data_IF_415849305229
#
_entry.id   IF_415849305229
#
_cell.length_a   1.000
_cell.length_b   1.000
_cell.length_c   1.000
_cell.angle_alpha   90.00
_cell.angle_beta   90.00
_cell.angle_gamma   90.00
#
_symmetry.space_group_name_H-M   'P 1'
#
loop_
_entity.id
_entity.type
_entity.pdbx_description
1 polymer ?
#
# COMPACT_ATOMS: atom_id res chain seq x y z
N UNK A 1 -14.02 -32.78 -2.83
CA UNK A 1 -13.65 -31.70 -3.13
C UNK A 1 -12.43 -32.17 -4.44
N UNK A 2 -12.49 -31.58 -5.75
CA UNK A 2 -11.47 -31.55 -6.79
C UNK A 2 -9.99 -30.99 -6.09
N UNK A 3 -9.00 -31.66 -6.27
CA UNK A 3 -7.40 -30.88 -5.30
C UNK A 3 -7.14 -29.86 -6.36
N UNK A 4 -7.71 -29.41 -7.37
CA UNK A 4 -8.02 -28.28 -8.20
C UNK A 4 -8.43 -27.10 -7.46
N UNK A 5 -9.36 -27.82 -6.75
CA UNK A 5 -10.70 -26.39 -6.19
C UNK A 5 -9.73 -25.89 -4.61
N UNK A 6 -9.09 -27.15 -4.28
CA UNK A 6 -7.95 -26.36 -2.88
C UNK A 6 -7.22 -25.36 -3.67
N UNK A 7 -6.20 -25.98 -4.59
CA UNK A 7 -5.24 -24.78 -5.11
C UNK A 7 -5.79 -23.21 -5.55
N UNK A 8 -7.36 -23.20 -6.06
CA UNK A 8 -7.93 -22.38 -6.54
C UNK A 8 -8.08 -21.85 -5.27
N UNK A 9 -8.83 -22.28 -4.18
CA UNK A 9 -9.36 -21.39 -2.99
C UNK A 9 -7.68 -20.98 -2.43
N UNK A 10 -6.86 -21.27 -2.11
CA UNK A 10 -5.37 -20.82 -1.69
C UNK A 10 -4.80 -19.94 -2.39
N UNK A 11 -4.77 -20.05 -4.27
CA UNK A 11 -4.60 -18.69 -4.60
C UNK A 11 -5.50 -17.23 -5.31
N UNK A 12 -7.09 -17.93 -4.59
CA UNK A 12 -7.71 -16.58 -4.52
C UNK A 12 -7.85 -15.85 -3.05
N UNK A 13 -7.40 -16.77 -2.05
CA UNK A 13 -7.68 -15.99 -0.42
C UNK A 13 -5.53 -15.47 -0.34
N UNK A 14 -5.23 -15.30 -1.31
CA UNK A 14 -3.86 -14.40 -1.96
C UNK A 14 -4.48 -13.28 -2.46
N UNK A 15 -3.50 -12.28 -1.36
CA UNK A 15 -3.34 -10.68 -2.40
C UNK A 15 -2.58 -10.35 -3.32
N UNK A 16 -2.13 -11.41 -3.62
CA UNK A 16 -1.61 -11.26 -5.34
C UNK A 16 -2.48 -11.35 -6.27
N UNK A 17 -2.47 -10.16 -6.94
CA UNK A 17 -3.58 -10.20 -8.45
C UNK A 17 -2.39 -10.34 -9.60
N UNK A 18 -3.27 -11.25 -10.55
CA UNK A 18 -2.51 -11.78 -11.41
C UNK A 18 -3.52 -11.08 -12.71
N UNK A 19 -2.58 -10.78 -13.96
CA UNK A 19 -3.33 -10.61 -15.14
C UNK A 19 -3.47 -11.39 -16.28
N UNK A 20 -4.03 -11.07 -17.37
CA UNK A 20 -4.67 -11.92 -17.77
C UNK A 20 -2.84 -12.35 -18.88
N UNK A 21 -2.30 -11.77 -19.22
CA UNK A 21 -1.04 -12.34 -19.36
C UNK A 21 0.09 -12.95 -18.72
N UNK A 22 0.00 -13.10 -17.03
CA UNK A 22 0.55 -14.02 -16.64
C UNK A 22 0.63 -15.34 -16.60
N UNK A 23 2.20 -16.07 -16.77
CA UNK A 23 2.37 -17.04 -17.16
C UNK A 23 3.15 -17.64 -16.11
N UNK A 24 2.48 -18.73 -15.63
CA UNK A 24 2.89 -19.81 -14.51
C UNK A 24 3.87 -21.12 -15.29
N UNK A 25 5.12 -20.78 -14.55
CA UNK A 25 6.26 -21.76 -15.51
C UNK A 25 6.54 -22.75 -14.35
N UNK A 26 7.11 -24.13 -15.06
CA UNK A 26 7.19 -25.18 -13.73
C UNK A 26 8.17 -25.19 -13.29
N UNK A 27 8.99 -24.77 -12.01
CA UNK A 27 10.24 -24.84 -12.09
C UNK A 27 11.06 -26.33 -12.51
N UNK A 28 10.69 -27.36 -12.74
CA UNK A 28 11.06 -28.52 -13.06
C UNK A 28 11.24 -29.18 -14.69
N UNK A 29 10.30 -28.74 -15.15
CA UNK A 29 10.23 -28.59 -16.67
C UNK A 29 9.70 -27.61 -17.28
N UNK A 30 9.26 -28.10 -18.72
CA UNK A 30 8.55 -27.14 -19.49
C UNK A 30 6.93 -26.56 -19.15
N UNK A 31 6.49 -27.79 -18.68
CA UNK A 31 4.96 -26.90 -18.63
C UNK A 31 4.71 -25.64 -18.24
N UNK A 32 4.04 -24.91 -18.80
CA UNK A 32 3.32 -23.40 -18.54
C UNK A 32 2.07 -23.55 -18.34
N UNK A 33 1.42 -22.73 -17.75
CA UNK A 33 -0.48 -22.39 -17.37
C UNK A 33 -0.25 -20.92 -17.26
N UNK A 34 -1.69 -20.50 -18.11
CA UNK A 34 -2.00 -19.18 -17.64
C UNK A 34 -2.70 -19.62 -16.39
N UNK A 35 -2.89 -20.15 -15.64
CA UNK A 35 -3.53 -20.16 -14.31
C UNK A 35 -2.64 -21.16 -13.23
N UNK A 36 -2.50 -20.24 -12.13
CA UNK A 36 -1.52 -20.87 -11.00
C UNK A 36 -2.04 -22.33 -10.48
N UNK A 37 -3.81 -22.34 -10.81
CA UNK A 37 -3.88 -23.29 -9.66
C UNK A 37 -3.51 -24.78 -10.78
N UNK A 38 -3.38 -24.50 -11.90
CA UNK A 38 -3.25 -25.88 -12.88
C UNK A 38 -1.58 -25.85 -12.81
N UNK A 39 -0.38 -25.33 -12.79
CA UNK A 39 0.03 -25.08 -12.02
C UNK A 39 1.12 -25.76 -11.37
N UNK A 40 0.36 -25.39 -10.03
CA UNK A 40 0.65 -25.93 -8.67
C UNK A 40 0.01 -27.37 -8.46
N UNK A 41 -1.23 -27.31 -9.17
CA UNK A 41 -1.45 -29.27 -9.72
C UNK A 41 -0.48 -30.21 -10.33
N UNK A 42 0.24 -29.36 -11.42
CA UNK A 42 1.34 -30.20 -12.43
C UNK A 42 2.41 -30.49 -11.73
N UNK A 43 2.99 -29.63 -10.57
CA UNK A 43 3.96 -29.81 -9.11
C UNK A 43 4.17 -30.97 -8.66
N UNK A 44 2.95 -30.97 -8.29
CA UNK A 44 2.23 -32.00 -7.22
C UNK A 44 2.08 -33.12 -7.80
N UNK A 45 1.50 -33.17 -9.13
CA UNK A 45 1.30 -34.56 -9.48
C UNK A 45 2.26 -35.61 -10.43
N UNK A 46 3.30 -34.22 -11.28
CA UNK A 46 3.93 -34.76 -11.75
C UNK A 46 5.76 -34.68 -11.24
N UNK A 47 5.78 -33.90 -10.08
CA UNK A 47 7.29 -33.78 -9.53
C UNK A 47 7.01 -33.99 -7.71
N UNK A 48 6.07 -33.95 -7.33
CA UNK A 48 5.65 -34.55 -5.91
C UNK A 48 6.27 -33.21 -5.04
N UNK A 49 5.96 -32.38 -5.95
CA UNK A 49 6.69 -30.76 -4.98
C UNK A 49 5.18 -30.26 -4.58
N UNK A 50 5.14 -29.41 -3.59
CA UNK A 50 4.30 -28.62 -3.35
C UNK A 50 4.47 -26.90 -2.53
N UNK A 51 3.74 -25.85 -2.49
CA UNK A 51 4.63 -25.20 -2.21
C UNK A 51 4.07 -25.34 -0.16
N UNK A 52 4.56 -24.47 0.55
CA UNK A 52 4.64 -24.31 1.75
C UNK A 52 3.64 -22.77 1.83
N UNK A 53 2.56 -22.27 2.62
CA UNK A 53 2.46 -20.71 2.54
C UNK A 53 2.12 -20.26 1.16
N UNK A 54 1.79 -20.66 0.32
CA UNK A 54 1.75 -19.98 -1.10
C UNK A 54 0.77 -19.09 -1.19
N UNK A 55 0.16 -18.73 -0.13
CA UNK A 55 -0.98 -17.21 -0.35
C UNK A 55 0.28 -15.77 0.05
N UNK A 56 1.40 -16.39 0.59
CA UNK A 56 2.36 -15.43 1.07
C UNK A 56 3.73 -15.18 0.34
N UNK A 57 3.34 -15.84 -0.80
CA UNK A 57 4.56 -16.11 -1.87
C UNK A 57 3.96 -15.04 -2.75
N UNK A 58 5.06 -13.50 -2.87
CA UNK A 58 4.71 -12.12 -3.80
C UNK A 58 5.27 -12.54 -5.10
N UNK A 59 4.49 -12.51 -5.86
CA UNK A 59 4.66 -12.17 -7.18
C UNK A 59 4.88 -13.50 -7.54
N UNK A 60 4.23 -14.88 -7.54
CA UNK A 60 4.53 -16.29 -7.91
C UNK A 60 4.68 -16.07 -9.46
N UNK A 61 4.93 -15.35 -10.00
CA UNK A 61 5.12 -16.30 -12.09
C UNK A 61 6.82 -15.82 -11.35
N UNK A 62 6.97 -14.76 -11.08
CA UNK A 62 8.87 -14.12 -10.80
C UNK A 62 9.48 -15.33 -10.20
N UNK A 63 8.86 -15.50 -8.76
CA UNK A 63 9.08 -16.76 -8.01
C UNK A 63 9.24 -17.67 -8.49
N UNK A 64 8.46 -18.26 -9.50
CA UNK A 64 8.73 -19.43 -10.27
C UNK A 64 9.91 -19.59 -11.33
N UNK A 65 10.12 -18.21 -12.22
CA UNK A 65 11.06 -17.68 -13.08
C UNK A 65 12.33 -18.26 -12.21
N UNK A 66 12.47 -17.31 -11.00
CA UNK A 66 13.73 -17.41 -10.25
C UNK A 66 14.17 -19.17 -10.04
N UNK A 67 13.06 -19.74 -9.41
CA UNK A 67 13.75 -21.16 -8.88
C UNK A 67 13.81 -22.16 -10.52
N UNK A 68 13.42 -21.80 -11.59
CA UNK A 68 13.71 -22.55 -12.84
C UNK A 68 15.10 -21.99 -13.16
N UNK A 69 15.85 -20.84 -13.18
CA UNK A 69 17.20 -20.46 -13.14
C UNK A 69 18.32 -21.16 -12.15
N UNK A 70 17.71 -20.90 -10.76
CA UNK A 70 18.29 -21.27 -9.37
C UNK A 70 17.93 -22.26 -9.29
N UNK A 71 19.01 -23.54 -8.44
CA UNK A 71 19.00 -24.63 -7.97
C UNK A 71 17.86 -24.66 -6.56
N UNK A 72 17.01 -25.09 -6.49
CA UNK A 72 15.54 -24.37 -5.32
C UNK A 72 16.19 -25.44 -3.86
N UNK A 73 16.46 -24.67 -2.71
CA UNK A 73 16.64 -25.80 -1.29
C UNK A 73 15.24 -26.77 -0.51
N UNK A 74 15.27 -27.54 -1.50
CA UNK A 74 14.44 -28.38 -0.94
C UNK A 74 14.74 -29.64 -0.32
N UNK A 75 13.51 -29.23 0.85
CA UNK A 75 13.45 -30.10 1.98
C UNK A 75 12.06 -30.94 1.62
N UNK A 76 12.12 -32.46 2.46
CA UNK A 76 10.88 -33.16 2.43
C UNK A 76 9.87 -32.94 3.31
N UNK A 77 8.36 -32.93 3.22
CA UNK A 77 7.37 -32.52 4.08
C UNK A 77 6.87 -33.75 3.90
N UNK A 78 5.59 -34.03 4.91
CA UNK A 78 4.41 -34.90 5.57
C UNK A 78 3.32 -34.54 5.18
N UNK A 79 2.58 -34.75 4.33
CA UNK A 79 1.22 -34.42 4.04
C UNK A 79 0.19 -35.50 3.73
N UNK A 80 -0.36 -35.94 5.03
CA UNK A 80 -1.54 -36.76 4.91
C UNK A 80 -1.23 -38.48 4.85
N UNK A 81 0.04 -38.48 5.17
CA UNK A 81 0.88 -39.70 5.33
C UNK A 81 1.93 -39.82 3.81
N UNK A 82 2.13 -38.76 3.33
CA UNK A 82 2.48 -38.55 1.60
C UNK A 82 3.73 -37.63 1.84
N UNK A 83 4.89 -37.98 1.43
CA UNK A 83 5.99 -37.67 1.68
C UNK A 83 5.65 -36.56 -0.15
N UNK A 84 6.30 -35.22 -0.15
CA UNK A 84 6.42 -34.44 -0.92
C UNK A 84 7.70 -33.35 -0.81
N UNK A 85 8.10 -32.94 -1.69
CA UNK A 85 9.12 -31.82 -1.55
C UNK A 85 8.66 -30.61 -1.69
N UNK A 86 9.57 -29.51 -0.76
CA UNK A 86 8.80 -27.66 -0.87
C UNK A 86 10.66 -27.49 -1.19
N UNK A 87 10.18 -26.04 -1.22
CA UNK A 87 11.00 -25.19 -0.62
C UNK A 87 11.01 -24.73 0.85
N UNK A 88 12.62 -24.89 1.07
CA UNK A 88 12.74 -24.57 2.77
C UNK A 88 13.05 -23.19 2.81
N UNK A 89 11.60 -22.91 3.95
CA UNK A 89 11.23 -21.31 4.02
C UNK A 89 11.96 -20.66 4.56
N UNK A 90 12.94 -21.55 5.53
CA UNK A 90 14.29 -21.25 6.46
C UNK A 90 15.32 -21.01 5.84
N UNK A 91 15.56 -20.96 4.81
CA UNK A 91 16.61 -20.73 3.71
C UNK A 91 16.96 -19.15 3.83
N UNK A 92 18.07 -19.12 3.49
CA UNK A 92 18.75 -17.36 3.24
C UNK A 92 18.31 -16.95 1.56
N UNK A 93 18.22 -17.88 0.81
CA UNK A 93 17.85 -17.43 -0.58
C UNK A 93 16.63 -17.43 -0.98
N UNK A 94 15.25 -18.41 0.22
CA UNK A 94 14.29 -17.90 -0.04
C UNK A 94 14.06 -16.69 0.57
N UNK A 95 14.61 -16.54 1.66
CA UNK A 95 14.10 -15.67 2.25
C UNK A 95 14.18 -14.44 1.66
N UNK A 96 15.15 -14.15 0.79
CA UNK A 96 16.04 -12.88 0.44
C UNK A 96 15.40 -12.63 -0.92
N UNK A 97 14.77 -13.33 -1.88
CA UNK A 97 13.71 -14.18 -3.20
C UNK A 97 12.65 -13.18 -2.52
N UNK A 98 12.14 -13.67 -1.52
CA UNK A 98 10.95 -13.03 -1.27
C UNK A 98 10.97 -11.98 -0.82
N UNK A 99 11.61 -11.41 0.22
CA UNK A 99 11.73 -10.28 0.26
C UNK A 99 12.20 -8.99 -0.78
N UNK A 100 12.79 -9.35 -1.73
CA UNK A 100 13.21 -8.72 -3.05
C UNK A 100 11.82 -8.83 -3.88
N UNK A 101 11.08 -9.69 -4.14
CA UNK A 101 9.81 -9.93 -4.83
C UNK A 101 8.76 -9.28 -4.05
N UNK A 102 8.61 -8.92 -2.37
CA UNK A 102 7.65 -8.38 -1.75
C UNK A 102 8.36 -6.74 -1.72
N UNK A 103 9.14 -5.89 -1.75
CA UNK A 103 9.40 -4.92 -2.25
C UNK A 103 9.18 -4.25 -3.58
N UNK A 104 9.13 -4.88 -4.98
CA UNK A 104 8.61 -5.02 -5.79
C UNK A 104 7.09 -4.87 -6.24
N UNK A 105 6.65 -5.88 -5.30
CA UNK A 105 5.30 -5.69 -5.25
C UNK A 105 4.83 -4.58 -4.54
N UNK A 106 5.15 -4.30 -3.50
CA UNK A 106 4.92 -2.66 -2.78
C UNK A 106 5.34 -1.64 -3.83
N UNK A 107 6.55 -1.66 -4.32
CA UNK A 107 6.59 -0.52 -5.43
C UNK A 107 5.79 -0.40 -6.47
N UNK A 108 5.41 -1.18 -7.03
CA UNK A 108 4.20 -1.56 -7.93
C UNK A 108 2.70 -0.76 -7.23
N UNK A 109 2.33 -1.41 -5.97
CA UNK A 109 1.04 -0.85 -5.57
C UNK A 109 1.09 0.50 -5.25
N UNK A 110 2.28 0.94 -4.76
CA UNK A 110 2.17 2.73 -4.68
C UNK A 110 2.07 3.42 -5.97
N UNK A 111 2.59 2.91 -6.88
CA UNK A 111 2.64 3.37 -8.58
C UNK A 111 1.19 3.56 -8.53
N UNK A 112 0.16 2.41 -8.49
CA UNK A 112 -0.68 1.83 -9.12
C UNK A 112 -2.19 2.63 -7.85
N UNK A 113 -1.85 2.75 -6.52
CA UNK A 113 -2.66 3.64 -5.90
C UNK A 113 -2.67 5.07 -6.18
N UNK A 114 -0.86 6.17 -6.22
CA UNK A 114 -0.86 7.32 -7.14
C UNK A 114 -1.92 7.66 -8.03
N UNK A 115 -1.84 6.51 -9.15
CA UNK A 115 -2.63 6.54 -10.35
C UNK A 115 -4.15 6.75 -10.09
N UNK A 116 -4.38 6.13 -9.34
CA UNK A 116 -5.67 6.01 -9.03
C UNK A 116 -6.43 7.28 -8.26
N UNK A 117 -5.06 7.95 -7.39
CA UNK A 117 -5.72 9.16 -7.01
C UNK A 117 -5.64 10.14 -7.39
N UNK A 118 -4.76 10.19 -8.65
CA UNK A 118 -4.26 11.74 -9.10
C UNK A 118 -4.34 11.76 -10.81
N UNK A 119 -5.18 10.68 -11.27
CA UNK A 119 -5.80 10.35 -12.73
C UNK A 119 -6.91 9.97 -12.90
N UNK A 120 -7.62 11.30 -13.55
CA UNK A 120 -8.59 11.80 -13.97
C UNK A 120 -9.27 10.50 -14.83
N UNK A 121 -10.17 9.50 -15.19
CA UNK A 121 -11.20 8.72 -15.08
C UNK A 121 -12.16 9.30 -16.19
N UNK A 122 -12.68 9.15 -17.65
CA UNK A 122 -14.10 9.40 -18.20
C UNK A 122 -15.26 8.71 -18.38
N UNK A 123 -16.40 9.14 -18.02
CA UNK A 123 -17.45 8.12 -18.69
C UNK A 123 -17.18 6.93 -17.72
N UNK A 124 -16.62 6.38 -16.30
CA UNK A 124 -16.86 5.96 -15.58
C UNK A 124 -18.27 5.14 -14.93
N UNK A 125 -18.91 4.02 -15.60
CA UNK A 125 -20.16 3.60 -15.08
C UNK A 125 -20.70 3.35 -13.79
N UNK A 126 -21.70 3.89 -13.37
CA UNK A 126 -21.83 3.46 -11.68
C UNK A 126 -22.23 2.15 -11.15
N UNK A 127 -22.10 1.51 -10.94
CA UNK A 127 -22.99 0.52 -10.04
C UNK A 127 -23.79 0.18 -9.87
N UNK A 128 -24.82 1.29 -9.54
CA UNK A 128 -26.11 1.13 -8.75
C UNK A 128 -26.98 2.09 -9.93
N UNK A 129 -26.82 3.21 -10.50
CA UNK A 129 -27.75 3.78 -11.19
C UNK A 129 -27.02 3.94 -13.03
N UNK A 130 -28.18 4.64 -13.70
CA UNK A 130 -27.35 4.41 -15.19
C UNK A 130 -26.38 5.88 -15.17
N UNK A 131 -25.90 6.51 -14.59
CA UNK A 131 -25.80 7.48 -14.02
C UNK A 131 -23.78 7.33 -14.42
N UNK A 132 -23.03 8.21 -15.29
CA UNK A 132 -21.38 7.83 -15.41
C UNK A 132 -21.33 8.95 -14.60
N UNK A 133 -19.65 9.19 -14.47
CA UNK A 133 -18.86 9.54 -13.38
C UNK A 133 -17.57 10.03 -13.97
N UNK A 134 -16.91 11.66 -14.01
CA UNK A 134 -15.78 11.76 -14.87
C UNK A 134 -14.85 12.35 -13.54
N UNK A 135 -13.39 12.05 -13.08
CA UNK A 135 -12.77 11.80 -11.79
C UNK A 135 -12.09 10.89 -11.79
N UNK A 136 -11.41 10.66 -10.57
CA UNK A 136 -10.33 10.01 -10.18
C UNK A 136 -11.12 8.86 -9.64
N UNK A 137 -10.07 7.49 -9.48
CA UNK A 137 -10.96 6.09 -8.85
C UNK A 137 -11.65 6.38 -7.38
N UNK A 138 -10.44 7.80 -6.60
CA UNK A 138 -10.94 8.11 -5.24
C UNK A 138 -12.60 9.07 -5.03
N UNK A 139 -12.36 9.76 -6.10
CA UNK A 139 -13.29 10.49 -6.26
C UNK A 139 -14.54 10.02 -6.58
N UNK A 140 -14.27 9.07 -7.24
CA UNK A 140 -15.60 7.90 -8.05
C UNK A 140 -16.53 7.40 -6.37
N UNK A 141 -15.25 6.78 -5.89
CA UNK A 141 -15.50 6.23 -4.21
C UNK A 141 -16.47 6.82 -3.42
N UNK A 142 -15.76 7.86 -3.31
CA UNK A 142 -16.58 9.39 -2.42
C UNK A 142 -18.15 9.77 -3.40
N UNK A 143 -18.15 9.35 -4.27
CA UNK A 143 -19.20 9.82 -5.28
C UNK A 143 -20.28 8.72 -5.10
N UNK A 144 -19.85 7.43 -4.50
CA UNK A 144 -21.04 6.36 -4.82
C UNK A 144 -21.25 6.08 -3.42
N UNK A 145 -20.26 7.17 -2.35
CA UNK A 145 -21.29 7.42 -0.95
C UNK A 145 -22.19 7.93 -0.53
N UNK A 146 -22.06 8.99 -1.68
CA UNK A 146 -22.83 10.41 -1.12
C UNK A 146 -24.08 9.97 -2.03
N UNK A 147 -24.03 9.57 -3.34
CA UNK A 147 -25.21 9.44 -4.17
C UNK A 147 -26.15 7.88 -3.60
N UNK A 148 -25.11 6.92 -3.02
CA UNK A 148 -25.91 5.31 -2.90
C UNK A 148 -25.30 4.95 -1.38
N UNK A 149 -24.89 5.76 -0.69
CA UNK A 149 -24.89 4.82 0.75
C UNK A 149 -23.93 3.59 0.60
N UNK A 150 -23.24 3.88 -0.33
CA UNK A 150 -21.99 2.20 -0.68
C UNK A 150 -21.10 2.74 0.04
N UNK A 151 -20.28 2.05 1.17
CA UNK A 151 -19.42 1.87 2.07
C UNK A 151 -18.26 0.80 1.76
N UNK A 152 -17.12 1.25 1.10
CA UNK A 152 -16.06 0.47 0.51
C UNK A 152 -15.25 0.62 1.43
N UNK A 153 -15.31 1.46 2.28
CA UNK A 153 -14.19 1.83 3.81
C UNK A 153 -13.51 2.77 2.44
N UNK A 154 -12.05 3.88 3.28
CA UNK A 154 -11.69 5.06 3.05
C UNK A 154 -10.90 4.50 1.98
N UNK A 155 -10.77 5.75 0.62
CA UNK A 155 -10.17 5.47 -0.37
C UNK A 155 -8.84 5.41 -0.07
N UNK A 156 -7.88 6.15 0.39
CA UNK A 156 -6.76 6.09 0.92
C UNK A 156 -6.23 4.71 1.64
N UNK A 157 -7.03 3.81 1.72
CA UNK A 157 -6.92 2.63 2.23
C UNK A 157 -6.56 1.01 1.10
N UNK A 158 -7.52 1.76 -0.21
CA UNK A 158 -8.09 0.72 -1.33
C UNK A 158 -6.89 0.87 -2.59
N UNK A 159 -6.23 -0.04 -2.83
CA UNK A 159 -5.93 -0.03 -4.05
C UNK A 159 -6.17 -1.61 -5.00
N UNK A 160 -6.12 -0.73 -6.49
CA UNK A 160 -6.57 -1.47 -7.75
C UNK A 160 -8.21 -1.38 -7.75
N UNK A 161 -8.88 -0.33 -7.38
CA UNK A 161 -10.00 0.12 -7.27
C UNK A 161 -10.60 -0.18 -8.45
N UNK A 162 -10.05 -0.20 -9.98
CA UNK A 162 -10.70 0.04 -11.30
C UNK A 162 -10.84 -1.80 -11.05
N UNK A 163 -10.34 -2.71 -10.50
CA UNK A 163 -10.72 -4.28 -10.03
C UNK A 163 -11.79 -4.36 -9.86
N UNK A 164 -11.86 -3.82 -8.57
CA UNK A 164 -12.59 -4.31 -7.27
C UNK A 164 -14.10 -3.66 -7.69
N UNK A 165 -13.95 -2.28 -8.79
CA UNK A 165 -15.43 -1.92 -8.96
C UNK A 165 -15.63 -2.79 -9.93
N UNK A 166 -14.67 -3.51 -10.79
CA UNK A 166 -15.61 -4.30 -12.24
C UNK A 166 -15.79 -6.34 -11.50
N UNK A 167 -15.18 -6.54 -10.29
CA UNK A 167 -15.41 -7.56 -10.00
C UNK A 167 -17.10 -7.75 -8.74
N UNK A 168 -17.13 -6.21 -8.41
CA UNK A 168 -19.00 -5.72 -7.56
C UNK A 168 -19.96 -5.36 -8.58
N UNK A 169 -19.35 -5.13 -10.09
CA UNK A 169 -20.44 -4.86 -11.36
C UNK A 169 -20.79 -6.32 -11.72
N UNK A 170 -19.71 -7.16 -11.69
CA UNK A 170 -20.36 -8.33 -12.53
C UNK A 170 -21.07 -9.13 -11.05
N UNK A 171 -20.84 -9.37 -10.41
CA UNK A 171 -21.84 -9.50 -9.18
C UNK A 171 -23.09 -9.22 -8.96
N UNK A 172 -22.94 -7.72 -9.34
CA UNK A 172 -24.63 -7.04 -9.39
C UNK A 172 -24.89 -7.46 -10.58
N UNK A 173 -24.74 -7.73 -11.67
CA UNK A 173 -25.01 -8.15 -13.25
C UNK A 173 -25.61 -9.45 -13.30
N UNK A 174 -24.98 -10.44 -12.48
CA UNK A 174 -25.75 -11.23 -12.70
C UNK A 174 -26.70 -11.63 -11.05
N UNK A 175 -26.94 -10.61 -10.35
CA UNK A 175 -28.10 -10.72 -9.46
C UNK A 175 -27.66 -10.87 -8.24
N UNK A 176 -26.65 -11.10 -7.96
CA UNK A 176 -25.70 -12.00 -7.03
C UNK A 176 -25.27 -10.20 -5.99
N UNK A 177 -25.92 -10.71 -4.58
CA UNK A 177 -25.74 -9.71 -3.10
C UNK A 177 -24.10 -9.58 -3.16
N UNK A 178 -23.10 -8.32 -3.29
CA UNK A 178 -22.14 -7.99 -3.13
C UNK A 178 -21.45 -8.58 -1.69
N UNK A 179 -22.45 -8.53 -0.48
CA UNK A 179 -22.15 -8.65 1.07
C UNK A 179 -22.18 -10.24 1.38
N UNK A 180 -23.48 -10.53 1.04
CA UNK A 180 -23.80 -12.06 1.67
C UNK A 180 -23.50 -13.21 0.32
N UNK A 181 -23.53 -12.97 -0.83
CA UNK A 181 -23.21 -13.92 -1.66
C UNK A 181 -24.45 -14.27 -2.45
N UNK A 182 -25.52 -14.04 -1.79
CA UNK A 182 -26.90 -14.57 -2.48
C UNK A 182 -27.06 -14.19 -3.90
N UNK A 183 -27.28 -15.04 -4.54
CA UNK A 183 -28.14 -15.01 -5.94
C UNK A 183 -29.62 -14.89 -5.72
N UNK A 184 -30.72 -13.34 -6.36
CA UNK A 184 -31.38 -13.50 -6.26
C UNK A 184 -32.27 -13.32 -8.07
N UNK A 185 -33.56 -13.09 -7.31
CA UNK A 185 -34.18 -13.44 -9.13
C UNK A 185 -33.84 -12.56 -10.46
N UNK A 186 -34.23 -11.29 -9.57
CA UNK A 186 -33.95 -10.00 -11.11
C UNK A 186 -33.09 -8.63 -9.86
N UNK A 187 -32.94 -7.74 -11.01
CA UNK A 187 -31.92 -6.34 -10.14
C UNK A 187 -33.04 -5.32 -9.37
N UNK A 188 -34.59 -5.83 -9.48
CA UNK A 188 -35.45 -5.15 -8.43
C UNK A 188 -35.49 -5.80 -7.05
N UNK A 189 -35.37 -6.69 -6.88
CA UNK A 189 -35.13 -8.05 -6.08
C UNK A 189 -34.11 -7.63 -5.25
N UNK A 190 -32.85 -7.29 -6.09
CA UNK A 190 -31.53 -7.33 -5.34
C UNK A 190 -31.10 -5.59 -4.79
N UNK A 191 -31.55 -4.61 -5.64
CA UNK A 191 -31.86 -3.28 -5.15
C UNK A 191 -32.77 -3.58 -3.50
N UNK A 192 -33.74 -3.90 -3.40
CA UNK A 192 -34.20 -3.95 -2.26
C UNK A 192 -34.44 -4.72 -1.10
N UNK A 193 -33.05 -5.65 -1.50
CA UNK A 193 -32.82 -6.44 -0.47
C UNK A 193 -31.01 -5.85 -0.31
N UNK A 194 -30.38 -4.99 -0.95
CA UNK A 194 -29.30 -4.52 -0.35
C UNK A 194 -29.25 -3.31 0.50
N UNK A 195 -30.68 -2.13 0.36
CA UNK A 195 -31.53 -1.32 1.21
C UNK A 195 -31.56 -1.81 2.23
N UNK A 196 -32.84 -2.69 2.40
CA UNK A 196 -33.36 -3.30 3.56
C UNK A 196 -32.60 -4.18 4.35
N UNK A 197 -31.23 -4.87 3.94
CA UNK A 197 -30.74 -5.63 5.06
C UNK A 197 -29.41 -4.65 5.15
N UNK A 198 -29.16 -3.60 4.65
CA UNK A 198 -27.94 -2.72 5.02
C UNK A 198 -26.77 -3.20 4.43
N UNK A 199 -27.30 -4.15 3.08
CA UNK A 199 -25.79 -4.83 2.37
C UNK A 199 -25.28 -3.74 1.10
N UNK A 200 -25.19 -2.54 1.92
CA UNK A 200 -24.55 -1.36 0.83
C UNK A 200 -22.77 -1.44 1.26
N UNK A 201 -21.90 -2.52 1.71
CA UNK A 201 -20.61 -2.36 2.29
C UNK A 201 -20.22 -3.68 1.40
N UNK A 202 -18.67 -3.32 1.73
CA UNK A 202 -17.90 -4.73 1.11
C UNK A 202 -17.93 -5.55 2.58
N UNK A 203 -18.16 -7.05 2.58
CA UNK A 203 -17.80 -7.80 3.36
C UNK A 203 -16.44 -7.93 3.82
N UNK A 204 -16.07 -8.33 5.20
CA UNK A 204 -15.11 -8.64 6.02
C UNK A 204 -15.20 -10.43 5.44
N UNK A 205 -14.38 -10.79 3.94
CA UNK A 205 -14.08 -11.95 3.00
C UNK A 205 -12.92 -11.81 2.84
N UNK A 206 -11.80 -12.91 2.56
CA UNK A 206 -10.36 -12.54 2.16
C UNK A 206 -9.74 -12.17 0.76
N UNK A 207 -11.46 -12.85 0.39
CA UNK A 207 -11.06 -11.92 -1.34
C UNK A 207 -11.10 -10.84 -1.27
N UNK A 208 -11.33 -10.30 -0.94
CA UNK A 208 -11.20 -8.52 -1.21
C UNK A 208 -10.23 -8.14 -0.47
N UNK A 209 -9.42 -9.03 0.93
CA UNK A 209 -8.30 -8.79 1.38
C UNK A 209 -7.02 -7.91 0.38
N UNK A 210 -7.18 -8.49 -0.95
CA UNK A 210 -6.04 -7.99 -2.17
C UNK A 210 -6.35 -6.22 -2.37
N UNK A 211 -7.39 -5.65 -2.13
CA UNK A 211 -7.67 -4.31 -2.28
C UNK A 211 -7.45 -3.51 -1.56
N UNK A 212 -7.03 -4.20 -0.01
CA UNK A 212 -6.72 -3.51 0.68
C UNK A 212 -5.08 -2.95 0.89
N UNK A 213 -4.34 -1.73 1.28
CA UNK A 213 -3.01 -1.33 0.96
C UNK A 213 -2.39 -2.16 2.55
N UNK A 214 -3.22 -1.90 3.50
CA UNK A 214 -2.69 -2.64 4.79
C UNK A 214 -2.04 -3.96 5.02
N UNK A 215 -2.67 -5.02 3.89
CA UNK A 215 -2.25 -6.26 3.54
C UNK A 215 -1.11 -6.87 2.99
N UNK A 216 -0.37 -5.40 2.36
CA UNK A 216 0.55 -5.26 1.69
C UNK A 216 2.04 -5.13 2.73
N UNK A 217 1.45 -4.56 3.48
CA UNK A 217 2.82 -3.87 4.36
C UNK A 217 3.73 -5.32 4.82
N UNK A 218 3.14 -6.35 5.36
CA UNK A 218 3.56 -7.16 5.86
C UNK A 218 3.85 -8.11 4.68
N UNK A 219 5.15 -8.91 4.83
CA UNK A 219 5.73 -10.42 4.04
C UNK A 219 4.71 -11.73 4.46
N UNK A 220 4.75 -11.98 5.84
CA UNK A 220 3.75 -12.90 5.64
C UNK A 220 2.52 -12.75 6.05
N UNK A 221 1.90 -11.75 5.62
CA UNK A 221 0.38 -10.64 6.13
C UNK A 221 -0.60 -11.03 7.64
N UNK A 222 -1.25 -10.08 7.57
CA UNK A 222 -1.35 -9.42 8.95
C UNK A 222 0.05 -9.52 10.30
N UNK A 223 -0.48 -8.26 10.60
CA UNK A 223 0.51 -8.52 12.13
C UNK A 223 -0.83 -9.24 13.03
N UNK A 224 -0.06 -10.07 13.98
CA UNK A 224 -1.05 -10.72 14.77
C UNK A 224 -1.96 -9.89 15.82
N UNK A 225 -2.66 -9.37 15.18
CA UNK A 225 -3.49 -8.68 16.34
C UNK A 225 -4.37 -9.61 16.68
N UNK A 226 -4.00 -9.72 17.83
CA UNK A 226 -4.59 -10.87 18.72
C UNK A 226 -6.30 -10.88 18.32
N UNK A 227 -7.14 -11.99 18.24
CA UNK A 227 -8.31 -11.86 18.16
C UNK A 227 -9.24 -11.37 18.74
N UNK A 228 -8.98 -9.47 19.82
CA UNK A 228 -9.73 -9.03 20.69
C UNK A 228 -10.31 -7.92 19.98
N UNK A 229 -9.96 -7.90 18.31
CA UNK A 229 -9.97 -6.36 17.53
C UNK A 229 -10.62 -6.56 16.20
N UNK A 230 -11.75 -8.07 15.99
CA UNK A 230 -12.28 -8.34 14.94
C UNK A 230 -13.75 -7.67 14.66
N UNK A 231 -14.07 -6.98 15.74
CA UNK A 231 -14.98 -6.18 16.13
C UNK A 231 -14.61 -4.55 16.24
N UNK A 232 -13.83 -3.83 15.52
CA UNK A 232 -13.32 -2.93 14.40
C UNK A 232 -14.19 -2.88 13.34
N UNK A 233 -15.83 -2.02 13.72
CA UNK A 233 -16.49 -1.93 12.58
C UNK A 233 -15.51 -1.00 11.55
N UNK A 234 -15.33 -1.53 10.57
CA UNK A 234 -14.69 -0.69 9.65
C UNK A 234 -15.30 0.95 9.24
N UNK A 235 -14.34 1.58 9.84
CA UNK A 235 -15.08 2.84 10.03
C UNK A 235 -16.12 3.73 9.03
N UNK A 236 -17.49 4.14 9.35
CA UNK A 236 -17.96 4.62 8.80
C UNK A 236 -17.52 5.67 7.95
N UNK A 237 -17.69 5.65 6.51
CA UNK A 237 -16.92 6.45 5.48
C UNK A 237 -17.83 8.21 5.82
N UNK A 238 -18.82 7.76 6.60
CA UNK A 238 -19.16 9.14 7.33
C UNK A 238 -18.09 9.66 8.47
N UNK A 239 -17.69 8.85 9.47
CA UNK A 239 -16.58 8.72 9.80
C UNK A 239 -15.59 9.67 9.50
N UNK A 240 -14.67 8.92 8.49
CA UNK A 240 -13.77 9.14 7.94
C UNK A 240 -13.76 10.06 6.57
N UNK A 241 -14.75 10.67 6.37
CA UNK A 241 -15.10 12.06 5.59
C UNK A 241 -14.90 13.14 6.73
N UNK A 242 -15.68 12.72 8.01
CA UNK A 242 -14.89 14.11 9.32
C UNK A 242 -13.64 14.19 9.06
N UNK A 243 -12.74 12.81 8.75
CA UNK A 243 -11.12 12.88 8.78
C UNK A 243 -10.79 13.98 7.68
N UNK A 244 -11.44 13.87 6.67
CA UNK A 244 -11.22 14.24 5.28
C UNK A 244 -11.65 15.52 5.21
N UNK A 245 -13.04 16.19 5.91
CA UNK A 245 -13.32 17.18 6.48
C UNK A 245 -12.66 18.38 7.39
N UNK A 246 -12.12 17.61 8.62
CA UNK A 246 -11.58 18.03 9.69
C UNK A 246 -10.08 18.22 9.55
N UNK A 247 -9.59 17.31 8.32
CA UNK A 247 -8.11 18.04 7.77
C UNK A 247 -7.91 19.00 7.02
N UNK A 248 -8.69 20.22 7.01
CA UNK A 248 -7.93 21.69 6.40
C UNK A 248 -7.23 21.47 8.22
N UNK A 249 -6.12 20.86 8.50
CA UNK A 249 -4.94 21.22 9.44
C UNK A 249 -3.59 21.15 8.48
N UNK A 250 -3.72 22.14 7.68
CA UNK A 250 -2.61 22.56 6.61
C UNK A 250 -1.50 22.75 7.79
N UNK A 251 -1.17 22.63 9.30
CA UNK A 251 -0.47 22.99 9.90
C UNK A 251 0.49 22.43 9.81
N UNK A 252 1.75 22.90 9.46
CA UNK A 252 3.37 22.43 9.72
C UNK A 252 4.19 23.18 10.29
N UNK A 253 5.11 22.49 11.29
CA UNK A 253 5.96 23.15 11.70
C UNK A 253 7.60 23.24 11.53
N UNK A 254 7.51 24.57 11.75
CA UNK A 254 9.53 24.55 11.42
C UNK A 254 10.55 23.50 11.87
N UNK A 255 11.09 23.00 10.83
CA UNK A 255 12.53 22.08 10.90
C UNK A 255 13.17 22.58 11.73
N UNK A 256 13.63 23.88 12.80
CA UNK A 256 14.52 24.26 13.50
C UNK A 256 14.07 24.75 15.05
N UNK A 257 12.31 25.20 15.15
CA UNK A 257 12.19 25.70 15.92
C UNK A 257 11.04 25.28 16.21
N UNK A 258 9.89 25.65 16.92
CA UNK A 258 8.40 25.20 17.74
C UNK A 258 7.41 26.19 16.66
N UNK A 259 7.71 26.92 15.96
CA UNK A 259 6.51 27.68 15.24
C UNK A 259 6.18 26.87 14.42
N UNK A 260 4.49 26.94 14.10
CA UNK A 260 3.29 25.97 13.84
C UNK A 260 2.99 27.27 12.85
N UNK A 261 2.75 26.88 11.53
CA UNK A 261 2.37 27.52 10.17
C UNK A 261 1.01 26.92 9.67
N UNK A 262 0.00 27.74 9.32
CA UNK A 262 -1.35 27.21 8.61
C UNK A 262 -0.86 26.91 7.28
N UNK A 263 0.19 27.83 6.35
CA UNK A 263 0.72 26.79 4.81
C UNK A 263 2.14 26.27 4.61
N UNK A 264 2.30 25.32 3.89
CA UNK A 264 3.87 25.00 3.81
C UNK A 264 4.79 26.44 3.05
N UNK A 265 3.83 27.49 2.52
CA UNK A 265 5.00 28.44 2.09
C UNK A 265 4.94 29.32 3.24
N UNK A 266 4.25 29.68 4.08
CA UNK A 266 4.48 30.63 5.19
C UNK A 266 5.78 30.01 6.10
N UNK A 267 5.78 28.50 6.61
CA UNK A 267 6.84 27.62 6.91
C UNK A 267 7.94 27.96 6.28
N UNK A 268 7.93 28.05 5.07
CA UNK A 268 9.15 28.18 4.26
C UNK A 268 9.94 29.50 4.60
N UNK A 269 9.03 30.48 4.18
CA UNK A 269 9.49 32.16 4.43
C UNK A 269 9.69 32.01 5.40
N UNK A 270 9.15 31.72 6.89
CA UNK A 270 9.66 31.56 7.94
C UNK A 270 11.31 31.12 8.53
N UNK A 271 11.64 29.75 7.95
CA UNK A 271 12.66 29.21 8.01
C UNK A 271 13.88 29.98 7.79
N UNK A 272 13.53 30.94 6.20
CA UNK A 272 14.20 31.47 5.60
C UNK A 272 14.85 32.91 5.85
N UNK A 273 13.65 33.87 6.60
CA UNK A 273 13.71 35.16 7.25
C UNK A 273 14.54 34.97 8.53
N UNK A 274 13.89 33.93 9.09
CA UNK A 274 14.50 33.29 11.19
C UNK A 274 15.66 32.82 11.19
N UNK A 275 15.59 31.76 10.28
CA UNK A 275 16.78 30.68 10.95
C UNK A 275 17.99 30.83 9.35
N UNK A 276 17.29 31.40 8.28
CA UNK A 276 18.81 31.33 7.58
C UNK A 276 18.80 30.24 6.59
N UNK A 277 17.66 29.30 6.65
CA UNK A 277 17.63 28.34 6.22
C UNK A 277 16.51 27.81 5.13
N UNK A 278 17.12 27.04 4.23
CA UNK A 278 16.22 26.64 2.91
C UNK A 278 16.16 25.36 2.24
N UNK A 279 15.05 25.25 1.92
CA UNK A 279 14.88 23.41 1.61
C UNK A 279 15.74 23.27 0.09
N UNK A 280 16.19 24.77 -0.33
CA UNK A 280 16.65 23.79 -1.75
C UNK A 280 17.90 23.63 -1.24
N UNK A 281 18.82 23.65 -0.41
CA UNK A 281 19.66 23.03 0.11
C UNK A 281 19.72 21.90 0.15
N UNK A 282 18.76 21.21 0.69
CA UNK A 282 18.57 20.05 0.98
C UNK A 282 18.38 18.89 -0.75
N UNK A 283 17.50 20.05 -1.27
CA UNK A 283 17.50 19.25 -3.03
C UNK A 283 18.77 19.47 -3.60
N UNK A 284 19.46 20.42 -3.51
CA UNK A 284 20.59 20.51 -4.27
C UNK A 284 21.84 18.99 -3.33
N UNK A 285 21.55 18.31 -1.83
CA UNK A 285 22.53 18.14 -1.80
C UNK A 285 22.48 16.53 -1.87
N UNK A 286 21.04 16.25 -2.35
CA UNK A 286 20.68 14.73 -2.36
C UNK A 286 20.14 14.84 -4.61
N UNK A 287 21.17 15.97 -4.76
CA UNK A 287 20.66 15.73 -6.69
C UNK A 287 18.92 16.03 -7.07
N UNK A 288 18.15 16.11 -6.16
CA UNK A 288 16.53 16.13 -6.36
C UNK A 288 16.40 15.04 -6.61
N UNK A 289 16.59 14.05 -5.45
CA UNK A 289 16.28 12.62 -5.56
C UNK A 289 14.96 13.10 -4.13
N UNK A 290 13.84 12.97 -4.76
CA UNK A 290 12.70 13.52 -3.83
C UNK A 290 12.81 12.22 -2.08
N UNK A 291 12.84 11.29 -2.91
CA UNK A 291 12.75 9.77 -1.57
C UNK A 291 14.07 10.30 -0.48
N UNK A 292 14.94 10.61 -0.96
CA UNK A 292 16.03 11.07 -0.32
C UNK A 292 16.15 12.71 0.43
N UNK A 293 15.50 13.46 -0.09
CA UNK A 293 15.03 14.62 0.53
C UNK A 293 14.08 14.30 1.62
N UNK A 294 12.95 13.49 1.44
CA UNK A 294 11.90 12.92 2.39
C UNK A 294 12.52 12.34 3.54
N UNK A 295 13.25 11.70 3.54
CA UNK A 295 13.89 10.72 4.30
C UNK A 295 14.69 11.99 5.57
N UNK A 296 15.67 12.83 4.87
CA UNK A 296 16.39 13.73 5.09
C UNK A 296 15.39 14.91 6.22
N UNK A 297 14.47 15.13 5.65
CA UNK A 297 13.58 15.91 6.38
C UNK A 297 12.59 15.30 7.75
N UNK A 298 12.39 13.87 7.90
CA UNK A 298 11.88 13.20 8.23
C UNK A 298 12.67 12.91 10.14
N UNK A 299 14.18 12.65 9.29
CA UNK A 299 15.76 12.30 9.77
C UNK A 299 15.98 13.71 10.67
N UNK A 300 15.49 14.88 10.23
CA UNK A 300 15.85 15.99 10.97
C UNK A 300 14.66 16.60 12.03
N UNK A 301 13.48 15.85 11.89
CA UNK A 301 12.95 15.92 12.75
C UNK A 301 12.67 15.02 13.80
N UNK A 302 12.94 14.31 13.08
CA UNK A 302 13.62 12.42 14.10
C UNK A 302 14.69 13.26 15.51
N UNK A 303 15.76 14.13 15.19
CA UNK A 303 16.45 14.34 15.85
C UNK A 303 16.36 15.15 16.69
N UNK A 304 15.40 16.54 15.72
CA UNK A 304 15.00 17.84 16.96
C UNK A 304 14.29 17.14 18.37
N UNK A 305 13.58 15.97 18.09
CA UNK A 305 12.47 15.32 19.09
C UNK A 305 13.53 14.44 20.22
N UNK A 306 14.19 14.36 19.21
CA UNK A 306 15.58 14.08 20.41
C UNK A 306 16.19 14.95 21.06
N UNK A 307 15.80 16.22 20.46
CA UNK A 307 17.32 17.60 20.90
C UNK A 307 18.62 17.27 20.99
N UNK A 308 18.61 16.43 19.29
CA UNK A 308 19.96 16.43 18.98
C UNK A 308 20.12 17.44 17.93
N UNK A 309 21.20 18.44 17.71
CA UNK A 309 21.49 19.22 16.50
C UNK A 309 21.63 18.28 15.10
N UNK A 310 20.98 18.69 13.93
CA UNK A 310 20.89 17.55 12.84
C UNK A 310 22.42 18.19 12.54
N UNK A 311 23.03 19.39 12.61
CA UNK A 311 24.21 20.29 12.17
C UNK A 311 25.36 19.38 12.37
N UNK A 312 25.90 18.95 14.01
CA UNK A 312 27.04 18.57 14.39
C UNK A 312 26.86 17.61 15.50
N UNK A 313 25.62 17.14 14.96
CA UNK A 313 24.89 15.61 16.12
C UNK A 313 25.42 15.74 17.11
N UNK A 314 25.29 16.50 17.90
CA UNK A 314 25.29 16.88 20.03
C UNK A 314 23.99 17.35 20.16
N UNK A 315 24.06 16.89 21.77
CA UNK A 315 22.69 17.22 22.16
C UNK A 315 23.11 18.14 22.52
N UNK A 316 21.46 19.38 21.57
CA UNK A 316 21.54 20.83 22.83
C UNK A 316 20.97 20.63 24.27
N UNK A 317 21.66 21.34 24.99
CA UNK A 317 21.41 21.41 26.21
C UNK A 317 20.60 23.17 26.19
N UNK A 318 19.54 23.55 26.06
CA UNK A 318 18.90 24.49 25.84
C UNK A 318 17.52 24.84 24.66
N UNK A 319 17.74 26.43 24.38
CA UNK A 319 17.01 26.68 22.92
C UNK A 319 17.90 26.10 21.89
N UNK A 320 16.85 24.86 20.82
CA UNK A 320 17.02 24.28 20.07
C UNK A 320 17.73 25.67 19.06
N UNK A 321 16.61 26.47 18.79
CA UNK A 321 17.06 27.49 17.96
C UNK A 321 18.02 28.80 17.90
N UNK A 322 18.39 28.87 18.80
CA UNK A 322 19.71 29.74 19.71
C UNK A 322 20.92 28.59 18.85
N UNK A 323 20.64 27.23 19.61
CA UNK A 323 22.02 26.68 19.46
C UNK A 323 22.16 26.70 17.61
N UNK A 324 21.09 26.39 16.54
CA UNK A 324 21.43 26.44 15.53
C UNK A 324 21.72 27.62 14.70
N UNK A 325 21.20 28.62 15.49
CA UNK A 325 21.48 29.69 14.58
C UNK A 325 22.97 30.17 15.12
N UNK A 326 23.92 29.81 16.29
CA UNK A 326 25.54 29.45 16.48
C UNK A 326 26.09 28.68 14.98
N UNK A 327 25.46 27.94 14.43
CA UNK A 327 26.34 27.14 13.30
C UNK A 327 26.47 27.86 12.49
N UNK A 328 28.06 28.15 12.26
CA UNK A 328 27.90 29.15 10.54
C UNK A 328 27.41 28.51 9.40
N UNK A 329 27.70 26.81 9.70
CA UNK A 329 27.02 26.20 8.41
C UNK A 329 25.61 26.07 8.27
N UNK A 330 24.41 26.18 7.39
CA UNK A 330 23.17 25.18 8.01
C UNK A 330 22.99 24.10 7.55
N UNK A 331 23.85 23.63 7.08
CA UNK A 331 23.69 21.62 6.82
C UNK A 331 25.09 21.13 7.38
N UNK A 332 24.89 20.01 7.74
CA UNK A 332 26.03 18.83 7.97
C UNK A 332 26.89 18.77 7.50
N UNK A 333 28.65 18.51 7.80
CA UNK A 333 29.70 18.63 6.46
C UNK A 333 29.51 17.21 6.14
N UNK A 334 28.72 16.04 6.59
CA UNK A 334 28.75 14.85 5.78
C UNK A 334 27.37 14.12 6.07
N UNK A 335 26.64 14.36 4.84
CA UNK A 335 25.22 14.00 4.94
C UNK A 335 25.38 12.61 5.10
N UNK A 336 24.49 12.55 6.43
CA UNK A 336 23.80 11.21 6.57
C UNK A 336 23.21 9.89 5.52
N UNK A 337 24.17 8.56 5.45
CA UNK A 337 23.07 8.00 4.57
C UNK A 337 22.20 7.64 4.70
N UNK A 338 21.07 7.97 4.36
CA UNK A 338 19.41 7.30 4.32
C UNK A 338 19.57 6.43 3.02
N UNK A 339 20.06 6.44 2.86
CA UNK A 339 19.58 4.87 1.90
C UNK A 339 19.28 3.75 2.37
N UNK A 340 18.26 3.29 2.15
CA UNK A 340 18.12 2.24 2.68
C UNK A 340 17.14 2.16 4.15
N UNK A 341 16.46 3.30 4.64
CA UNK A 341 16.21 3.28 5.86
C UNK A 341 14.71 3.56 5.53
N UNK A 342 13.96 2.67 5.02
CA UNK A 342 12.86 2.92 4.84
C UNK A 342 11.41 2.78 6.17
N UNK A 343 12.18 3.19 7.22
CA UNK A 343 11.33 3.88 8.56
C UNK A 343 11.39 4.97 8.53
N UNK A 344 12.38 5.74 7.61
CA UNK A 344 12.33 7.12 7.63
C UNK A 344 11.12 7.72 6.77
N UNK A 345 10.76 6.83 5.41
CA UNK A 345 9.69 7.56 4.44
C UNK A 345 8.26 7.66 5.29
N UNK A 346 8.48 7.02 6.43
CA UNK A 346 7.20 6.91 7.05
C UNK A 346 7.23 8.71 8.04
N UNK A 347 6.20 9.75 7.56
CA UNK A 347 6.11 10.98 7.56
C UNK A 347 6.75 10.88 9.37
N UNK A 348 7.03 11.85 10.38
CA UNK A 348 7.13 11.80 11.63
C UNK A 348 5.92 12.82 12.09
N UNK A 349 5.56 13.13 11.35
CA UNK A 349 4.16 14.25 11.25
C UNK A 349 2.98 13.77 10.27
N UNK A 350 2.31 12.93 10.61
CA UNK A 350 1.37 12.23 9.79
C UNK A 350 0.82 13.92 8.71
N UNK A 351 0.54 13.44 7.53
CA UNK A 351 -0.02 13.89 6.14
C UNK A 351 0.59 15.29 6.48
N UNK A 352 2.37 15.50 6.71
CA UNK A 352 2.92 16.40 6.90
C UNK A 352 3.15 17.19 5.56
N UNK A 353 2.35 18.75 5.44
CA UNK A 353 1.97 19.48 3.95
C UNK A 353 3.60 20.03 3.85
N UNK A 354 4.35 20.03 4.51
CA UNK A 354 6.07 20.67 4.28
C UNK A 354 6.32 19.74 2.91
N UNK A 355 6.27 18.17 3.06
CA UNK A 355 6.71 17.39 2.24
C UNK A 355 6.10 17.43 1.10
N UNK A 356 5.14 17.68 0.83
CA UNK A 356 4.15 18.42 -0.50
C UNK A 356 5.23 19.73 -1.50
N UNK A 357 6.20 20.14 -0.25
CA UNK A 357 6.75 21.77 -1.32
C UNK A 357 7.66 21.15 -2.11
N UNK A 358 8.35 19.64 -1.67
CA UNK A 358 9.65 19.21 -2.00
C UNK A 358 9.42 18.47 -3.63
N UNK A 359 8.18 18.66 -3.52
CA UNK A 359 7.50 18.23 -5.51
C UNK A 359 7.28 19.27 -5.96
N UNK A 360 7.20 20.36 -5.83
CA UNK A 360 7.28 21.77 -6.44
C UNK A 360 8.31 22.17 -6.55
N UNK A 361 8.90 21.79 -8.17
CA UNK A 361 10.34 22.70 -8.20
C UNK A 361 9.83 24.08 -8.84
N UNK A 362 9.30 25.05 -8.69
CA UNK A 362 8.58 26.08 -9.21
C UNK A 362 8.65 27.33 -8.04
N UNK A 363 9.09 27.00 -6.52
CA UNK A 363 8.24 27.93 -5.50
C UNK A 363 9.54 28.87 -5.25
N UNK A 364 10.10 29.37 -5.74
CA UNK A 364 11.51 30.36 -5.43
C UNK A 364 12.67 31.01 -7.00
N UNK A 365 11.57 30.90 -8.30
CA UNK A 365 12.24 31.44 -9.27
C UNK A 365 10.89 32.34 -9.20
N UNK A 366 11.11 33.81 -8.39
CA UNK A 366 10.95 34.93 -8.84
C UNK A 366 11.36 35.73 -7.72
#
# INVERSE_FOLDING_TARGET
MDETDQFTNDINSSINIYGPNDTFKCIFCTYESENAAKCLYHLKEQHNFVFQKIKYIPLLPLYLDHWRIHAPPLINITIDGKNYNTIDITNEEDIEIRKSLHQMRLENIMIEHEQERTIPNKDINCLFCPSTFNGTWHEYLQWLFEEHQFNPGRPSNLVYIPHLIQYLKNQLDNNICIFCGVQLPNQRTLRSHLRKKKHMKIPSDPIFDKYYMINYLEMDGKPDITDDDDDQEMEPLEDALKDVNDTEINETQCLICDSVFQTPTECLVHMHNQHHFDISLIREAYKNDFYNCVRFINYIRYLYSQKICFVCNEPVEGDYAEHYMNHKEKMPKTLPKVDGEDQLLIPVIECDPLLTTIENNDVFDE
#
